data_IF_812238088523
#
_entry.id   IF_812238088523
#
_cell.length_a   1.000
_cell.length_b   1.000
_cell.length_c   1.000
_cell.angle_alpha   90.00
_cell.angle_beta   90.00
_cell.angle_gamma   90.00
#
_symmetry.space_group_name_H-M   'P 1'
#
loop_
_entity.id
_entity.type
_entity.pdbx_description
1 polymer ?
#
# COMPACT_ATOMS: atom_id res chain seq x y z
N UNK A 1 10.67 -9.33 10.89
CA UNK A 1 10.02 -7.74 10.81
C UNK A 1 9.41 -7.64 9.19
N UNK A 2 8.29 -7.17 9.20
CA UNK A 2 7.13 -6.56 8.29
C UNK A 2 8.31 -6.45 7.21
N UNK A 3 9.26 -5.43 7.29
CA UNK A 3 9.68 -4.55 6.39
C UNK A 3 10.83 -5.28 5.62
N UNK A 4 11.12 -6.92 6.05
CA UNK A 4 11.82 -7.47 5.26
C UNK A 4 11.45 -8.53 4.57
N UNK A 5 9.81 -8.63 4.41
CA UNK A 5 9.65 -9.23 3.20
C UNK A 5 8.68 -9.14 2.01
N UNK A 6 9.05 -9.57 1.34
CA UNK A 6 8.68 -9.12 -0.30
C UNK A 6 6.77 -9.15 -0.09
N UNK A 7 6.65 -8.40 -1.41
CA UNK A 7 5.47 -8.01 -0.95
C UNK A 7 5.30 -8.00 -2.58
N UNK A 8 3.39 -8.51 -3.49
CA UNK A 8 3.17 -8.79 -4.32
C UNK A 8 1.96 -8.23 -4.95
N UNK A 9 1.51 -7.96 -6.18
CA UNK A 9 0.04 -7.54 -6.06
C UNK A 9 -0.50 -8.96 -6.10
N UNK A 10 -1.76 -8.95 -5.51
CA UNK A 10 -2.92 -9.96 -5.49
C UNK A 10 -3.39 -10.38 -7.19
N UNK A 11 -3.60 -9.26 -7.92
CA UNK A 11 -4.04 -9.62 -8.88
C UNK A 11 -3.13 -10.11 -9.90
N UNK A 12 -2.12 -9.85 -10.24
CA UNK A 12 -1.21 -10.49 -11.21
C UNK A 12 0.09 -11.39 -10.57
N UNK A 13 0.21 -11.14 -9.26
CA UNK A 13 1.47 -12.16 -8.37
C UNK A 13 2.41 -11.44 -9.02
N UNK A 14 2.88 -10.49 -9.11
CA UNK A 14 4.29 -10.13 -9.80
C UNK A 14 4.57 -9.19 -8.42
N UNK A 15 6.14 -9.43 -7.96
CA UNK A 15 6.83 -8.48 -7.15
C UNK A 15 6.26 -7.09 -7.34
N UNK A 16 5.96 -6.62 -6.11
CA UNK A 16 6.30 -5.26 -6.32
C UNK A 16 7.02 -4.17 -5.10
N UNK A 17 7.61 -5.44 -4.67
CA UNK A 17 9.06 -4.53 -3.38
C UNK A 17 10.23 -4.65 -4.39
N UNK A 18 10.95 -3.55 -4.15
CA UNK A 18 12.24 -3.39 -4.41
C UNK A 18 13.13 -2.34 -3.61
N UNK A 19 14.26 -3.04 -3.07
CA UNK A 19 15.01 -1.91 -1.92
C UNK A 19 14.27 -1.77 0.25
N UNK A 20 13.54 -2.62 -0.41
CA UNK A 20 12.95 -2.51 0.91
C UNK A 20 11.71 -1.31 0.52
N UNK A 21 11.37 -0.92 -0.67
CA UNK A 21 10.04 0.00 -0.59
C UNK A 21 9.41 -0.72 -2.00
N UNK A 22 7.44 -0.62 -1.51
CA UNK A 22 6.45 -1.44 -2.23
C UNK A 22 6.29 -0.05 -3.06
N UNK A 23 6.56 -0.38 -4.83
CA UNK A 23 6.23 0.35 -5.68
C UNK A 23 4.55 0.52 -6.35
N UNK A 24 4.24 1.69 -6.34
CA UNK A 24 2.68 1.46 -6.83
C UNK A 24 2.45 2.81 -7.80
N UNK A 25 1.88 2.39 -8.96
CA UNK A 25 1.54 3.73 -9.54
C UNK A 25 -0.02 4.79 -8.90
N UNK A 26 0.49 5.67 -8.70
CA UNK A 26 -0.54 6.62 -7.96
C UNK A 26 -1.57 7.67 -8.65
N UNK A 27 -3.19 7.16 -8.85
CA UNK A 27 -3.89 8.75 -9.59
C UNK A 27 -4.07 9.41 -9.00
N UNK A 28 -3.50 10.68 -8.74
CA UNK A 28 -3.87 11.78 -7.85
C UNK A 28 -5.62 12.42 -8.72
N UNK A 29 -6.41 12.94 -7.63
CA UNK A 29 -7.95 13.74 -7.71
C UNK A 29 -8.16 14.19 -8.88
N UNK A 30 -6.77 14.91 -9.63
CA UNK A 30 -6.70 16.14 -10.86
C UNK A 30 -5.81 14.97 -12.08
N UNK A 31 -6.26 14.00 -12.00
CA UNK A 31 -5.57 12.70 -13.20
C UNK A 31 -4.19 12.56 -13.12
N UNK A 32 -3.55 13.31 -12.51
CA UNK A 32 -1.77 13.02 -12.34
C UNK A 32 -1.78 12.08 -11.84
N UNK A 33 -1.15 11.13 -12.60
CA UNK A 33 -0.04 10.07 -12.33
C UNK A 33 1.40 9.98 -12.05
N UNK A 34 1.98 9.73 -11.00
CA UNK A 34 2.88 9.55 -10.12
C UNK A 34 3.27 8.09 -9.66
N UNK A 35 4.32 7.60 -9.68
CA UNK A 35 5.10 6.36 -9.18
C UNK A 35 5.41 6.89 -7.89
N UNK A 36 4.81 5.70 -6.81
CA UNK A 36 5.02 6.21 -5.31
C UNK A 36 5.45 4.96 -4.90
N UNK A 37 7.17 5.23 -3.90
CA UNK A 37 7.76 4.29 -3.60
C UNK A 37 7.47 3.90 -1.80
N UNK A 38 6.96 3.19 -1.40
CA UNK A 38 6.55 3.39 0.06
C UNK A 38 6.93 2.62 1.01
N UNK A 39 7.40 2.60 2.00
CA UNK A 39 8.19 2.03 3.23
C UNK A 39 6.75 1.16 3.67
N UNK A 40 6.68 -0.09 3.39
CA UNK A 40 5.87 -0.46 4.02
C UNK A 40 6.27 -1.20 5.49
N UNK A 41 6.82 -0.63 6.43
CA UNK A 41 7.12 -1.17 7.52
C UNK A 41 5.99 -0.27 8.47
N UNK A 42 5.18 -1.08 9.72
CA UNK A 42 4.41 -0.41 9.89
C UNK A 42 4.78 1.03 10.50
N UNK A 43 3.92 1.93 10.85
CA UNK A 43 4.13 3.08 11.46
C UNK A 43 5.43 4.07 11.10
N UNK A 44 5.72 3.81 9.96
CA UNK A 44 6.98 4.29 8.88
C UNK A 44 6.41 5.32 8.05
N UNK A 45 6.09 6.07 8.20
CA UNK A 45 4.67 7.26 7.16
C UNK A 45 5.99 7.73 5.99
N UNK A 46 7.20 7.01 5.69
CA UNK A 46 8.02 7.72 4.52
C UNK A 46 7.24 7.15 3.04
N UNK A 47 7.53 7.72 2.76
CA UNK A 47 7.42 7.27 0.73
C UNK A 47 8.55 8.41 0.03
N UNK A 48 8.13 8.59 -1.36
CA UNK A 48 9.11 8.83 -2.21
C UNK A 48 8.40 8.97 -3.50
N UNK A 49 7.78 10.01 -4.00
CA UNK A 49 7.10 9.71 -5.26
C UNK A 49 7.71 10.55 -6.65
N UNK A 50 7.51 10.10 -7.73
CA UNK A 50 8.33 10.98 -9.02
C UNK A 50 7.18 10.63 -10.19
N UNK A 51 6.99 12.04 -10.97
CA UNK A 51 7.64 13.08 -10.45
C UNK A 51 7.07 13.86 -8.42
N UNK A 52 7.78 14.53 -8.26
CA UNK A 52 7.25 14.88 -6.96
C UNK A 52 5.93 15.35 -7.13
N UNK A 53 5.36 15.68 -5.99
CA UNK A 53 4.08 15.30 -5.62
C UNK A 53 3.52 16.45 -4.11
N UNK A 54 3.02 17.22 -4.14
CA UNK A 54 2.51 17.19 -3.14
C UNK A 54 1.04 16.90 -2.26
N UNK A 55 0.68 16.46 -1.78
CA UNK A 55 -0.20 15.41 -1.84
C UNK A 55 -1.58 16.34 -0.60
N UNK A 56 -2.72 16.62 -0.75
CA UNK A 56 -3.51 17.63 -0.08
C UNK A 56 -4.05 16.51 0.80
N UNK A 57 -3.80 17.39 2.74
CA UNK A 57 -4.52 16.60 3.55
C UNK A 57 -5.67 15.68 2.89
N UNK A 58 -5.94 14.15 3.83
CA UNK A 58 -6.79 13.79 3.55
C UNK A 58 -7.72 13.69 2.47
N UNK A 59 -6.33 14.04 0.72
CA UNK A 59 -6.65 13.27 -0.56
C UNK A 59 -6.82 12.10 -0.51
N UNK A 60 -7.37 11.68 -1.70
CA UNK A 60 -7.58 10.17 -1.53
C UNK A 60 -7.27 9.97 -2.96
N UNK A 61 -6.26 9.20 -3.11
CA UNK A 61 -6.04 8.95 -4.41
C UNK A 61 -5.93 7.28 -5.11
N UNK A 62 -5.61 6.91 -6.15
CA UNK A 62 -5.73 5.47 -6.50
C UNK A 62 -4.87 4.67 -6.83
N UNK A 63 -4.53 3.68 -6.42
CA UNK A 63 -2.64 2.71 -6.51
C UNK A 63 -3.35 1.71 -7.44
N UNK A 64 -2.17 1.56 -8.32
CA UNK A 64 -2.63 0.46 -9.40
C UNK A 64 -1.08 0.18 -9.49
N UNK A 65 -1.35 -2.02 -9.79
CA UNK A 65 -0.22 -2.14 -9.93
C UNK A 65 1.13 -1.84 -11.34
N UNK A 66 2.16 -1.69 -10.93
CA UNK A 66 2.94 -0.79 -11.96
C UNK A 66 2.93 -2.04 -13.56
N UNK A 67 2.68 -3.45 -13.16
CA UNK A 67 2.62 -4.38 -14.00
C UNK A 67 1.78 -4.29 -14.55
N UNK A 68 0.12 -4.93 -13.92
CA UNK A 68 -0.84 -5.20 -14.79
C UNK A 68 -1.82 -4.27 -15.03
N UNK A 69 -1.23 -3.27 -14.21
CA UNK A 69 -2.50 -1.55 -14.56
C UNK A 69 -3.80 -1.84 -13.44
N UNK A 70 -4.42 -2.92 -12.62
CA UNK A 70 -5.24 -2.80 -12.44
C UNK A 70 -5.08 -2.33 -10.85
N UNK A 71 -6.08 -1.54 -10.87
CA UNK A 71 -6.46 -1.03 -9.25
C UNK A 71 -6.83 -1.65 -7.86
N UNK A 72 -5.84 -1.49 -7.30
CA UNK A 72 -5.78 -2.59 -5.82
C UNK A 72 -6.80 -1.92 -4.45
N UNK A 73 -7.34 -1.06 -5.05
CA UNK A 73 -8.82 -0.87 -3.64
C UNK A 73 -9.54 -2.34 -3.36
N UNK A 74 -9.20 -2.13 -2.14
CA UNK A 74 -9.25 -3.14 -1.31
C UNK A 74 -10.93 -3.99 -1.18
N UNK A 75 -12.21 -4.83 -1.15
CA UNK A 75 -13.26 -4.82 -1.57
C UNK A 75 -13.78 -4.65 0.25
N UNK A 76 -12.38 -5.39 0.99
CA UNK A 76 -13.09 -5.35 2.33
C UNK A 76 -13.23 -3.90 3.46
N UNK A 77 -12.17 -3.11 2.99
CA UNK A 77 -11.85 -1.81 3.45
C UNK A 77 -12.30 -0.48 2.74
N UNK A 78 -12.81 -0.21 2.50
CA UNK A 78 -13.09 1.11 1.88
C UNK A 78 -12.34 2.21 2.31
N UNK A 79 -11.54 2.63 0.93
CA UNK A 79 -10.50 3.84 0.90
C UNK A 79 -9.11 2.88 1.18
N UNK A 80 -8.91 1.49 1.30
CA UNK A 80 -7.51 1.15 1.60
C UNK A 80 -7.26 0.18 0.24
N UNK A 81 -6.39 -0.07 0.10
CA UNK A 81 -5.43 -0.83 -0.87
C UNK A 81 -5.12 -2.23 0.13
N UNK A 82 -5.04 -3.52 -1.20
CA UNK A 82 -5.10 -4.84 -0.50
C UNK A 82 -3.42 -5.34 -1.42
N UNK A 83 -2.20 -5.53 -0.74
CA UNK A 83 -0.79 -5.88 -1.40
C UNK A 83 -1.18 -7.55 -0.31
N UNK A 84 0.11 -8.63 -1.24
CA UNK A 84 0.15 -9.43 -0.96
C UNK A 84 1.70 -9.28 0.11
N UNK A 85 1.93 -10.04 1.31
CA UNK A 85 3.12 -9.98 1.78
C UNK A 85 3.27 -11.44 2.28
N UNK A 86 4.56 -12.13 1.40
CA UNK A 86 5.07 -13.57 1.67
C UNK A 86 6.25 -13.35 2.49
N UNK A 87 5.74 -14.29 3.86
CA UNK A 87 6.28 -14.46 4.89
C UNK A 87 7.55 -15.85 4.47
N UNK A 88 6.80 -16.97 4.01
CA UNK A 88 7.38 -18.27 3.54
C UNK A 88 6.88 -18.40 2.07
N UNK A 89 7.23 -19.32 1.36
CA UNK A 89 6.74 -20.18 0.31
C UNK A 89 5.14 -20.59 0.37
N UNK A 90 4.55 -20.50 1.52
CA UNK A 90 3.37 -21.47 2.18
C UNK A 90 2.68 -20.24 3.30
N UNK A 91 3.12 -19.40 3.77
CA UNK A 91 2.38 -18.57 4.33
C UNK A 91 2.51 -16.85 3.85
N UNK A 92 1.22 -16.11 3.46
CA UNK A 92 0.67 -15.30 3.02
C UNK A 92 -0.15 -14.46 3.69
N UNK A 93 -0.02 -13.18 3.80
CA UNK A 93 -0.68 -12.26 5.04
C UNK A 93 -1.30 -10.84 3.84
N UNK A 94 -2.68 -10.52 3.79
CA UNK A 94 -3.01 -9.51 3.23
C UNK A 94 -2.52 -8.38 3.71
N UNK A 95 -2.06 -7.35 3.24
CA UNK A 95 -1.88 -5.90 4.05
C UNK A 95 -2.85 -4.78 3.25
N UNK A 96 -3.30 -4.30 4.08
CA UNK A 96 -3.80 -3.31 3.62
C UNK A 96 -3.06 -1.42 4.08
N UNK A 97 -3.18 -0.95 2.85
CA UNK A 97 -2.58 0.37 3.13
C UNK A 97 -3.67 1.42 3.36
N UNK A 98 -3.58 2.75 3.50
CA UNK A 98 -4.78 3.70 3.56
C UNK A 98 -4.79 4.14 2.47
N UNK A 99 -5.63 4.62 1.20
CA UNK A 99 -5.69 5.18 -0.14
C UNK A 99 -5.69 7.42 0.46
N UNK A 100 -6.31 7.44 1.70
CA UNK A 100 -6.49 8.76 2.41
C UNK A 100 -4.78 9.19 3.27
N UNK A 101 -4.49 10.28 2.10
CA UNK A 101 -3.37 11.15 2.65
C UNK A 101 -3.16 11.61 3.81
N UNK A 102 -2.71 11.04 4.91
CA UNK A 102 -2.13 11.59 5.75
C UNK A 102 -3.01 10.41 7.01
N UNK A 103 -3.70 9.33 6.54
CA UNK A 103 -4.30 8.06 7.49
C UNK A 103 -2.85 6.93 7.12
N UNK A 104 -2.20 6.84 8.44
CA UNK A 104 -1.31 6.12 8.62
C UNK A 104 -1.71 4.21 9.00
N UNK A 105 -2.61 4.24 8.80
CA UNK A 105 -3.42 2.74 9.46
C UNK A 105 -2.86 1.70 8.44
N UNK A 106 -2.47 0.89 9.26
CA UNK A 106 -2.19 -0.35 8.25
C UNK A 106 -2.50 -1.95 9.02
N UNK A 107 -3.20 -2.34 8.19
CA UNK A 107 -3.49 -3.99 8.46
C UNK A 107 -3.09 -5.00 8.36
N UNK A 108 -2.51 -6.06 9.10
CA UNK A 108 -1.86 -6.96 8.68
C UNK A 108 -2.75 -8.15 8.79
N UNK A 109 -3.06 -9.16 8.22
CA UNK A 109 -3.66 -10.48 8.28
C UNK A 109 -3.81 -12.18 7.38
N UNK A 110 -4.48 -12.59 7.97
CA UNK A 110 -4.86 -13.62 7.01
C UNK A 110 -6.39 -13.87 7.53
N UNK A 111 -7.15 -14.23 6.06
CA UNK A 111 -8.47 -14.23 5.81
C UNK A 111 -9.32 -13.49 6.88
N UNK A 112 -9.94 -14.10 7.98
CA UNK A 112 -10.43 -13.40 8.96
C UNK A 112 -9.96 -12.82 10.07
N UNK A 113 -8.77 -13.04 10.03
CA UNK A 113 -7.84 -12.47 11.49
C UNK A 113 -6.91 -11.61 11.04
N UNK A 114 -6.72 -10.42 11.41
CA UNK A 114 -6.04 -9.02 11.26
C UNK A 114 -5.91 -8.36 12.34
N UNK A 115 -4.55 -7.53 12.31
CA UNK A 115 -3.97 -6.63 13.82
C UNK A 115 -3.96 -5.21 12.61
N UNK A 116 -4.14 -4.10 13.29
CA UNK A 116 -4.14 -2.72 13.05
C UNK A 116 -2.45 -2.59 13.52
N UNK A 117 -2.38 -1.62 12.52
CA UNK A 117 -0.95 -0.95 13.29
C UNK A 117 -0.98 0.46 12.66
N UNK A 118 -0.43 1.35 13.41
CA UNK A 118 -0.45 3.11 13.29
C UNK A 118 -1.73 3.43 13.64
N UNK A 119 -1.78 5.18 13.37
CA UNK A 119 -2.95 5.50 14.02
C UNK A 119 -3.47 6.48 13.13
N UNK A 120 -4.52 6.82 12.70
CA UNK A 120 -4.58 8.13 12.25
C UNK A 120 -4.94 8.85 13.22
N UNK A 121 -3.67 9.82 12.40
CA UNK A 121 -3.45 11.45 12.66
C UNK A 121 -4.41 12.11 13.05
N UNK A 122 -5.81 12.39 12.50
CA UNK A 122 -6.06 13.50 13.03
C UNK A 122 -7.14 12.89 14.00
N UNK A 123 -7.41 11.80 14.62
CA UNK A 123 -7.33 11.37 15.93
C UNK A 123 -7.76 12.02 17.30
#
# INVERSE_FOLDING_TARGET
>A
MISQYDYYCPKCDKQLSENNQVLFNVQRSNKVVVKLYLDPKPRSYKYRCEPWADFQEKEVVDFTCPHCKENLESEKYSNFIKITMKVTEKVLFDVFFSRVYGDHRTYVGIEDFEEEYGHKIAS
#
